data_IF_974601519409
#
_entry.id   IF_974601519409
#
_cell.length_a   1.000
_cell.length_b   1.000
_cell.length_c   1.000
_cell.angle_alpha   90.00
_cell.angle_beta   90.00
_cell.angle_gamma   90.00
#
_symmetry.space_group_name_H-M   'P 1'
#
loop_
_entity.id
_entity.type
_entity.pdbx_description
1 polymer ?
#
# COMPACT_ATOMS: atom_id res chain seq x y z
N UNK A 1 -24.47 43.53 30.80
CA UNK A 1 -24.82 45.05 30.11
C UNK A 1 -24.78 44.76 29.02
N UNK A 2 -26.10 44.13 28.60
CA UNK A 2 -27.28 45.32 28.10
C UNK A 2 -26.57 45.73 26.30
N UNK A 3 -27.52 45.92 25.31
CA UNK A 3 -29.02 45.53 25.30
C UNK A 3 -29.27 45.13 24.15
N UNK A 4 -30.18 44.18 23.46
CA UNK A 4 -31.48 44.30 23.48
C UNK A 4 -31.84 45.53 22.37
N UNK A 5 -31.99 45.66 21.10
CA UNK A 5 -33.78 45.45 20.60
C UNK A 5 -33.23 45.87 18.86
N UNK A 6 -34.36 45.04 18.24
CA UNK A 6 -35.71 45.07 17.93
C UNK A 6 -36.19 45.55 16.75
N UNK A 7 -37.06 44.57 16.10
CA UNK A 7 -38.49 45.18 15.20
C UNK A 7 -39.00 45.69 14.05
N UNK A 8 -39.40 45.61 13.04
CA UNK A 8 -40.21 46.36 12.42
C UNK A 8 -40.27 45.67 11.02
N UNK A 9 -40.90 45.18 10.22
CA UNK A 9 -42.64 44.80 10.55
C UNK A 9 -43.07 45.33 9.13
N UNK A 10 -43.58 44.90 8.33
CA UNK A 10 -44.51 45.16 6.95
C UNK A 10 -44.62 46.48 6.26
N UNK A 11 -45.43 46.39 4.96
CA UNK A 11 -46.38 46.51 4.55
C UNK A 11 -46.85 45.90 3.17
N UNK A 12 -47.82 45.07 2.92
CA UNK A 12 -48.27 44.89 1.86
C UNK A 12 -48.99 46.01 0.97
N UNK A 13 -49.17 46.30 -0.20
CA UNK A 13 -50.30 46.92 -0.87
C UNK A 13 -50.78 46.12 -1.98
N UNK A 14 -51.79 45.54 -2.64
CA UNK A 14 -52.37 45.23 -3.88
C UNK A 14 -53.14 46.46 -4.21
N UNK A 15 -52.89 46.58 -5.56
CA UNK A 15 -54.00 47.23 -6.45
C UNK A 15 -54.31 46.39 -8.18
N UNK A 16 -55.40 46.31 -8.11
CA UNK A 16 -56.48 45.87 -9.25
C UNK A 16 -56.60 47.33 -9.82
N UNK A 17 -57.00 46.81 -11.29
CA UNK A 17 -57.92 47.25 -11.89
C UNK A 17 -57.87 47.00 -13.25
N UNK A 18 -58.67 46.60 -14.48
CA UNK A 18 -59.69 46.57 -14.93
C UNK A 18 -59.30 47.33 -16.13
N UNK A 19 -59.75 46.12 -17.65
CA UNK A 19 -60.43 46.11 -19.24
C UNK A 19 -61.06 47.36 -19.08
N UNK A 20 -60.88 47.77 -20.67
CA UNK A 20 -62.35 47.12 -21.02
C UNK A 20 -61.86 47.10 -22.72
N UNK A 21 -62.61 46.60 -23.32
CA UNK A 21 -63.60 46.45 -24.86
C UNK A 21 -64.58 47.18 -24.83
N UNK A 22 -64.60 47.70 -25.62
CA UNK A 22 -65.63 47.00 -27.03
C UNK A 22 -65.75 47.80 -28.64
N UNK A 23 -66.00 47.11 -29.16
CA UNK A 23 -67.01 47.57 -30.30
C UNK A 23 -66.53 48.32 -32.05
N UNK A 24 -66.70 47.01 -32.85
CA UNK A 24 -67.47 46.91 -33.93
C UNK A 24 -67.92 47.98 -34.75
N UNK A 25 -67.76 47.20 -35.96
CA UNK A 25 -68.83 47.02 -37.12
C UNK A 25 -68.67 47.62 -38.28
N UNK A 26 -68.92 46.97 -40.02
CA UNK A 26 -69.90 47.25 -40.99
C UNK A 26 -68.58 47.78 -42.05
N UNK A 27 -68.68 47.41 -42.99
CA UNK A 27 -69.20 47.01 -44.00
C UNK A 27 -69.06 45.98 -45.08
N UNK A 28 -69.50 45.36 -45.90
CA UNK A 28 -69.71 44.91 -47.45
C UNK A 28 -69.64 45.43 -48.78
N UNK A 29 -69.16 45.61 -49.27
CA UNK A 29 -69.58 45.74 -50.72
C UNK A 29 -68.52 45.48 -52.12
N UNK A 30 -69.33 44.02 -52.85
CA UNK A 30 -69.06 43.59 -53.69
C UNK A 30 -69.15 44.02 -54.96
N UNK A 31 -68.22 43.94 -55.85
CA UNK A 31 -68.11 43.89 -57.65
C UNK A 31 -66.91 43.77 -57.71
N UNK A 32 -66.44 42.83 -58.71
CA UNK A 32 -67.20 42.60 -59.98
C UNK A 32 -65.79 42.01 -60.58
N UNK A 33 -66.48 41.20 -61.99
CA UNK A 33 -65.32 40.56 -62.52
C UNK A 33 -64.05 41.23 -63.36
N UNK A 34 -63.27 40.65 -63.90
CA UNK A 34 -61.76 41.23 -65.17
C UNK A 34 -60.72 40.58 -64.99
N UNK A 35 -60.69 39.83 -66.38
CA UNK A 35 -59.88 39.19 -66.23
C UNK A 35 -58.09 39.43 -66.81
N UNK A 36 -57.66 38.58 -66.28
CA UNK A 36 -55.84 38.34 -66.19
C UNK A 36 -55.17 39.15 -67.80
N UNK A 37 -54.00 39.44 -67.26
CA UNK A 37 -52.36 38.63 -67.41
C UNK A 37 -51.15 38.54 -66.63
N UNK A 38 -51.05 37.43 -66.66
CA UNK A 38 -49.18 37.51 -66.65
C UNK A 38 -48.49 37.25 -65.57
N UNK A 39 -49.00 36.70 -64.29
CA UNK A 39 -47.72 36.92 -63.49
C UNK A 39 -45.97 36.12 -64.15
N UNK A 40 -45.61 37.47 -63.86
CA UNK A 40 -44.11 37.10 -63.84
C UNK A 40 -43.69 36.44 -62.57
N UNK A 41 -43.04 35.23 -62.17
CA UNK A 41 -42.66 34.93 -61.06
C UNK A 41 -41.27 35.12 -61.25
N UNK A 42 -41.30 35.88 -60.05
CA UNK A 42 -39.70 36.66 -59.69
C UNK A 42 -39.03 35.70 -58.75
N UNK A 43 -38.20 34.66 -59.22
CA UNK A 43 -37.27 34.13 -58.53
C UNK A 43 -36.60 34.25 -57.18
N UNK A 44 -36.69 35.09 -57.04
CA UNK A 44 -35.51 35.51 -55.74
C UNK A 44 -36.80 35.77 -54.37
N UNK A 45 -37.71 35.67 -54.07
CA UNK A 45 -38.77 35.50 -52.99
C UNK A 45 -38.75 34.37 -52.49
N UNK A 46 -37.93 33.37 -51.73
CA UNK A 46 -38.02 32.55 -50.41
C UNK A 46 -38.53 33.82 -49.64
N UNK A 47 -39.68 34.06 -49.17
CA UNK A 47 -40.43 34.23 -47.98
C UNK A 47 -39.91 33.19 -47.09
N UNK A 48 -38.45 33.22 -46.35
CA UNK A 48 -38.25 32.48 -44.75
C UNK A 48 -39.67 32.52 -44.12
N UNK A 49 -40.36 31.64 -44.23
CA UNK A 49 -41.71 31.99 -42.65
C UNK A 49 -41.30 32.26 -41.72
N UNK A 50 -41.90 33.29 -40.95
CA UNK A 50 -41.20 33.36 -39.40
C UNK A 50 -40.99 32.31 -38.53
N UNK A 51 -41.90 31.18 -38.91
CA UNK A 51 -41.69 30.09 -37.97
C UNK A 51 -40.42 28.91 -38.68
N UNK A 52 -39.85 29.22 -39.61
CA UNK A 52 -38.56 28.68 -40.01
C UNK A 52 -37.60 29.62 -39.64
N UNK A 53 -37.10 30.53 -39.57
CA UNK A 53 -36.53 31.83 -38.63
C UNK A 53 -36.24 31.24 -37.46
N UNK A 54 -37.92 31.02 -36.17
CA UNK A 54 -37.68 30.83 -35.14
C UNK A 54 -37.24 29.38 -34.74
N UNK A 55 -37.39 28.42 -35.73
CA UNK A 55 -36.60 26.75 -35.69
C UNK A 55 -35.43 26.82 -35.98
N UNK A 56 -34.56 27.58 -36.85
CA UNK A 56 -33.44 27.41 -36.77
C UNK A 56 -32.51 28.39 -35.80
N UNK A 57 -33.07 29.45 -35.51
CA UNK A 57 -32.51 30.30 -34.27
C UNK A 57 -32.75 29.51 -32.90
N UNK A 58 -33.83 28.69 -32.61
CA UNK A 58 -33.81 27.78 -31.66
C UNK A 58 -32.86 26.49 -31.57
N UNK A 59 -32.20 26.34 -32.95
CA UNK A 59 -31.54 24.74 -33.29
C UNK A 59 -29.99 25.55 -32.83
N UNK A 60 -29.86 26.56 -33.76
CA UNK A 60 -28.48 27.21 -33.02
C UNK A 60 -28.30 27.54 -31.93
N UNK A 61 -29.06 27.76 -30.48
CA UNK A 61 -29.00 28.03 -29.67
C UNK A 61 -29.21 27.11 -28.50
N UNK A 62 -29.55 25.66 -29.11
CA UNK A 62 -29.51 24.26 -28.64
C UNK A 62 -27.85 24.12 -29.16
N UNK A 63 -27.61 24.23 -29.79
CA UNK A 63 -26.15 23.42 -30.44
C UNK A 63 -25.52 24.61 -29.51
N UNK A 64 -25.43 25.64 -29.48
CA UNK A 64 -24.48 26.35 -28.18
C UNK A 64 -24.28 26.09 -27.53
N UNK A 65 -25.57 25.61 -26.70
CA UNK A 65 -25.84 25.21 -25.34
C UNK A 65 -24.77 23.92 -24.90
N UNK A 66 -25.60 22.82 -26.07
CA UNK A 66 -25.07 21.71 -25.98
C UNK A 66 -23.80 21.93 -25.66
N UNK A 67 -22.70 22.20 -26.74
CA UNK A 67 -21.19 22.45 -27.15
C UNK A 67 -20.93 23.02 -25.73
N UNK A 68 -21.28 24.33 -24.96
CA UNK A 68 -21.24 24.95 -23.95
C UNK A 68 -20.86 24.02 -22.45
N UNK A 69 -22.20 22.99 -22.49
CA UNK A 69 -22.01 21.77 -21.46
C UNK A 69 -20.87 21.01 -21.72
N UNK A 70 -20.52 20.40 -23.07
CA UNK A 70 -19.91 19.87 -23.74
C UNK A 70 -18.33 20.26 -23.22
N UNK A 71 -18.11 21.40 -23.10
CA UNK A 71 -16.54 21.94 -23.11
C UNK A 71 -16.53 22.23 -20.54
N UNK A 72 -17.84 22.49 -20.54
CA UNK A 72 -17.95 22.42 -19.17
C UNK A 72 -17.48 20.95 -18.41
N UNK A 73 -18.17 19.68 -18.77
CA UNK A 73 -17.72 18.32 -18.61
C UNK A 73 -16.51 18.06 -19.30
N UNK A 74 -15.95 18.42 -19.65
CA UNK A 74 -14.40 18.73 -20.91
C UNK A 74 -13.74 18.73 -19.47
N UNK A 75 -14.04 20.53 -19.07
CA UNK A 75 -13.07 21.37 -17.80
C UNK A 75 -12.71 20.23 -17.01
N UNK A 76 -14.16 19.57 -16.57
CA UNK A 76 -14.11 18.81 -15.02
C UNK A 76 -13.71 17.69 -15.20
N UNK A 77 -13.59 16.79 -16.24
CA UNK A 77 -12.65 16.16 -16.30
C UNK A 77 -11.20 16.38 -16.23
N UNK A 78 -11.41 17.02 -17.44
CA UNK A 78 -9.58 17.42 -17.30
C UNK A 78 -9.11 18.31 -16.10
N UNK A 79 -9.54 18.53 -15.44
CA UNK A 79 -9.07 18.93 -13.98
C UNK A 79 -9.42 17.77 -13.28
N UNK A 80 -10.25 16.93 -13.13
CA UNK A 80 -10.23 15.34 -11.89
C UNK A 80 -8.91 15.19 -12.77
N UNK A 81 -8.82 14.80 -13.82
CA UNK A 81 -7.58 13.79 -14.23
C UNK A 81 -6.35 14.61 -13.88
N UNK A 82 -5.74 15.90 -14.43
CA UNK A 82 -4.87 17.04 -13.61
C UNK A 82 -4.94 16.83 -11.96
N UNK A 83 -5.89 17.03 -11.20
CA UNK A 83 -5.81 16.85 -9.74
C UNK A 83 -5.45 14.99 -9.13
N UNK A 84 -5.95 14.30 -10.01
CA UNK A 84 -5.52 13.10 -9.82
C UNK A 84 -3.83 12.57 -9.76
N UNK A 85 -3.63 13.42 -11.19
CA UNK A 85 -1.86 12.75 -11.49
C UNK A 85 -1.48 13.83 -10.17
N UNK A 86 -1.97 15.08 -9.92
CA UNK A 86 -1.11 16.03 -8.88
C UNK A 86 -0.93 15.13 -7.71
N UNK A 87 -1.68 14.31 -7.25
CA UNK A 87 -2.44 13.29 -6.14
C UNK A 87 -1.29 12.50 -6.21
N UNK A 88 -1.29 11.31 -7.21
CA UNK A 88 -0.40 10.48 -7.36
C UNK A 88 1.24 11.03 -7.46
N UNK A 89 1.68 12.05 -7.90
CA UNK A 89 2.91 12.91 -7.94
C UNK A 89 3.16 12.85 -6.33
N UNK A 90 2.61 13.52 -5.23
CA UNK A 90 2.70 13.97 -4.21
C UNK A 90 3.12 12.41 -3.10
N UNK A 91 2.30 11.24 -3.78
CA UNK A 91 2.53 9.79 -2.65
C UNK A 91 3.86 9.54 -3.40
N UNK A 92 4.00 9.46 -4.49
CA UNK A 92 5.30 8.91 -5.03
C UNK A 92 6.26 9.79 -4.80
N UNK A 93 6.68 10.98 -4.71
CA UNK A 93 7.64 11.90 -3.76
C UNK A 93 7.54 11.44 -2.50
N UNK A 94 6.68 11.10 -2.02
CA UNK A 94 6.99 10.52 -0.51
C UNK A 94 7.28 9.27 -0.12
N UNK A 95 6.85 8.59 -1.11
CA UNK A 95 7.65 6.84 -1.54
C UNK A 95 9.11 6.95 -1.81
N UNK A 96 9.45 7.82 -2.34
CA UNK A 96 10.71 7.57 -2.88
C UNK A 96 11.50 8.86 -1.86
N UNK A 97 11.14 9.30 -0.68
CA UNK A 97 11.65 10.12 -0.07
C UNK A 97 13.08 9.37 0.20
N UNK A 98 14.20 10.04 -0.21
CA UNK A 98 15.53 9.38 0.39
C UNK A 98 16.19 7.89 -0.40
N UNK A 99 15.32 8.15 -1.65
CA UNK A 99 15.58 7.03 -2.86
C UNK A 99 16.58 8.06 -3.48
N UNK A 100 17.83 7.56 -3.23
CA UNK A 100 19.00 8.78 -4.48
C UNK A 100 19.25 7.78 -5.37
N UNK A 101 20.44 8.20 -6.27
CA UNK A 101 21.27 7.52 -7.36
C UNK A 101 21.75 6.67 -7.43
N UNK A 102 22.63 6.44 -6.07
CA UNK A 102 23.27 5.13 -5.39
C UNK A 102 22.44 4.02 -5.23
N UNK A 103 21.89 4.92 -4.37
CA UNK A 103 20.40 3.44 -4.35
C UNK A 103 19.63 3.26 -5.42
N UNK A 104 19.77 3.58 -6.06
CA UNK A 104 18.96 3.00 -7.59
C UNK A 104 19.78 2.34 -8.39
N UNK A 105 21.03 2.73 -8.35
CA UNK A 105 22.30 2.27 -9.20
C UNK A 105 22.64 0.62 -8.13
N UNK A 106 22.27 0.65 -7.23
CA UNK A 106 23.13 -0.78 -6.26
C UNK A 106 21.49 -1.92 -6.70
N UNK A 107 20.75 -1.42 -6.90
CA UNK A 107 19.05 -2.30 -7.84
C UNK A 107 19.26 -2.57 -8.66
N UNK A 108 19.14 -4.08 -8.96
CA UNK A 108 19.22 -4.80 -10.63
C UNK A 108 17.79 -4.40 -11.13
N UNK A 109 17.73 -3.93 -12.63
CA UNK A 109 16.17 -4.23 -13.41
C UNK A 109 15.74 -5.38 -13.60
N UNK A 110 14.73 -5.85 -13.28
CA UNK A 110 13.96 -6.94 -13.79
C UNK A 110 13.77 -6.76 -15.24
N UNK A 111 14.10 -8.03 -15.63
CA UNK A 111 14.01 -7.97 -17.70
C UNK A 111 12.85 -8.29 -17.91
N UNK A 112 11.49 -8.00 -16.96
CA UNK A 112 10.26 -8.46 -17.50
C UNK A 112 9.32 -8.48 -16.74
N UNK A 113 8.12 -7.53 -17.29
CA UNK A 113 7.33 -7.14 -16.17
C UNK A 113 6.51 -8.53 -15.90
N UNK A 114 6.84 -9.03 -14.34
CA UNK A 114 6.00 -10.59 -13.80
C UNK A 114 7.08 -11.43 -13.99
N UNK A 115 8.28 -11.12 -14.07
CA UNK A 115 9.02 -12.14 -13.53
C UNK A 115 9.24 -12.26 -12.31
N UNK A 116 9.65 -13.23 -11.56
CA UNK A 116 10.49 -13.36 -9.94
C UNK A 116 11.26 -12.45 -9.76
N UNK A 117 11.24 -11.59 -8.81
CA UNK A 117 12.39 -10.97 -8.61
C UNK A 117 12.91 -10.67 -7.27
N UNK A 118 13.89 -10.42 -6.44
CA UNK A 118 14.49 -10.29 -4.98
C UNK A 118 13.85 -8.59 -4.61
N UNK A 119 13.38 -8.91 -3.36
CA UNK A 119 13.46 -7.45 -2.85
C UNK A 119 13.82 -7.42 -1.51
N UNK A 120 14.34 -6.35 -1.01
CA UNK A 120 14.96 -6.20 0.55
C UNK A 120 13.93 -5.32 1.26
N UNK A 121 13.37 -5.93 2.57
CA UNK A 121 12.91 -5.22 3.12
C UNK A 121 13.48 -5.22 4.64
N UNK A 122 13.69 -4.03 4.86
CA UNK A 122 14.19 -3.01 6.03
C UNK A 122 13.11 -2.61 7.26
N UNK A 123 13.60 -3.02 8.25
CA UNK A 123 12.79 -2.61 9.45
C UNK A 123 13.79 -1.55 10.52
N UNK A 124 13.36 -0.26 10.33
CA UNK A 124 14.87 0.50 11.31
C UNK A 124 13.61 0.91 12.21
N UNK A 125 14.76 1.19 13.69
CA UNK A 125 14.16 1.78 15.10
C UNK A 125 14.55 2.97 14.91
N UNK A 126 14.18 3.89 13.89
CA UNK A 126 14.30 5.76 13.70
C UNK A 126 12.92 6.02 13.63
N UNK A 127 12.68 5.90 14.99
CA UNK A 127 11.46 7.35 15.56
C UNK A 127 12.04 8.54 15.65
N UNK A 128 11.38 9.60 15.18
CA UNK A 128 11.52 10.79 15.77
C UNK A 128 12.22 11.00 17.13
N UNK A 129 11.39 10.60 17.75
CA UNK A 129 11.58 10.72 19.27
C UNK A 129 13.31 10.45 19.58
N UNK A 130 13.46 9.28 19.30
CA UNK A 130 15.29 8.83 19.24
C UNK A 130 15.84 9.77 18.19
N UNK A 131 15.83 10.13 17.26
CA UNK A 131 16.43 11.07 16.45
C UNK A 131 16.97 12.48 17.13
N UNK A 132 15.55 12.84 17.89
CA UNK A 132 16.28 14.22 18.57
C UNK A 132 16.25 14.22 20.02
N UNK A 133 16.56 12.80 20.59
CA UNK A 133 17.26 12.54 21.61
C UNK A 133 18.74 13.13 21.48
N UNK A 134 19.36 13.70 22.81
CA UNK A 134 20.61 13.80 22.96
C UNK A 134 21.46 12.25 23.02
N UNK A 135 21.15 11.81 23.46
CA UNK A 135 21.93 10.41 23.99
C UNK A 135 22.37 9.63 22.21
N UNK A 136 21.48 9.95 21.56
CA UNK A 136 21.11 9.43 20.44
C UNK A 136 21.97 10.25 19.23
N UNK A 137 22.42 11.46 19.35
CA UNK A 137 22.29 12.48 18.46
C UNK A 137 23.93 12.27 17.70
N UNK A 138 23.80 11.54 16.28
CA UNK A 138 24.76 10.93 15.73
C UNK A 138 24.60 9.67 15.31
N UNK A 139 23.74 8.67 16.11
CA UNK A 139 24.22 7.28 15.46
C UNK A 139 23.10 7.14 14.43
N UNK A 140 23.52 6.95 13.57
CA UNK A 140 23.29 5.91 11.81
C UNK A 140 22.14 4.93 12.45
N UNK A 141 21.01 5.32 12.20
CA UNK A 141 20.24 4.25 12.55
C UNK A 141 20.57 2.72 12.43
N UNK A 142 20.41 1.96 12.86
CA UNK A 142 20.44 0.19 12.51
C UNK A 142 19.28 -0.54 11.94
N UNK A 143 19.37 -1.33 11.16
CA UNK A 143 18.36 -1.89 10.69
C UNK A 143 18.15 -3.08 11.87
N UNK A 144 17.27 -3.04 12.27
CA UNK A 144 17.11 -4.15 12.88
C UNK A 144 16.49 -5.69 12.70
N UNK A 145 15.76 -5.16 11.64
CA UNK A 145 15.42 -6.47 11.22
C UNK A 145 15.58 -6.00 9.24
N UNK A 146 15.82 -7.19 8.60
CA UNK A 146 16.18 -7.91 7.18
C UNK A 146 15.85 -8.79 6.37
N UNK A 147 14.84 -8.14 5.55
CA UNK A 147 14.32 -9.83 5.20
C UNK A 147 14.48 -9.58 3.56
N UNK A 148 15.06 -10.68 2.99
CA UNK A 148 14.97 -10.72 1.75
C UNK A 148 13.99 -11.77 1.22
N UNK A 149 13.46 -10.77 0.50
CA UNK A 149 11.75 -11.88 -0.38
C UNK A 149 12.15 -12.11 -1.52
N UNK A 150 11.61 -13.16 -2.35
CA UNK A 150 11.51 -13.52 -3.14
C UNK A 150 10.29 -13.32 -3.78
N UNK A 151 9.58 -12.51 -4.75
CA UNK A 151 8.22 -12.51 -5.14
C UNK A 151 7.80 -13.23 -6.70
N UNK A 152 7.09 -13.92 -6.61
CA UNK A 152 6.78 -14.35 -7.90
C UNK A 152 5.41 -14.24 -8.84
N UNK A 153 4.77 -13.55 -9.40
CA UNK A 153 3.85 -12.86 -9.87
C UNK A 153 2.71 -13.86 -10.67
N UNK A 154 3.83 -14.67 -11.18
CA UNK A 154 3.25 -15.78 -12.12
C UNK A 154 2.85 -17.35 -11.41
N UNK A 155 3.49 -17.70 -10.91
CA UNK A 155 3.47 -18.47 -9.79
C UNK A 155 2.62 -18.24 -8.19
N UNK A 156 2.08 -16.95 -8.28
CA UNK A 156 1.67 -15.96 -6.81
C UNK A 156 2.67 -16.72 -5.57
N UNK A 157 3.76 -16.58 -5.81
CA UNK A 157 4.43 -17.64 -4.55
C UNK A 157 5.27 -16.53 -4.05
N UNK A 158 5.61 -15.47 -2.62
CA UNK A 158 6.38 -14.79 -1.52
C UNK A 158 7.22 -16.09 -0.93
N UNK A 159 8.34 -15.47 -1.75
CA UNK A 159 9.54 -16.69 0.03
C UNK A 159 9.78 -15.18 0.73
N UNK A 160 10.45 -15.42 1.95
CA UNK A 160 11.01 -14.81 3.12
C UNK A 160 11.58 -15.02 3.60
N UNK A 161 13.30 -14.92 3.46
CA UNK A 161 14.41 -15.47 4.06
C UNK A 161 14.88 -14.05 5.34
N UNK A 162 14.48 -14.34 6.69
CA UNK A 162 15.37 -13.47 7.47
C UNK A 162 16.60 -13.55 7.51
N UNK A 163 17.25 -12.62 7.33
CA UNK A 163 18.75 -12.58 8.08
C UNK A 163 19.14 -11.82 8.76
N UNK A 164 20.15 -12.54 9.81
CA UNK A 164 20.15 -12.67 11.36
C UNK A 164 21.51 -11.01 11.52
N UNK A 165 20.97 -9.50 11.99
CA UNK A 165 21.64 -8.90 11.71
C UNK A 165 22.53 -8.62 12.47
N UNK A 166 22.98 -9.51 13.40
CA UNK A 166 24.36 -10.18 14.06
C UNK A 166 25.18 -10.90 13.30
N UNK A 167 25.23 -11.31 12.05
CA UNK A 167 25.72 -12.17 11.10
C UNK A 167 26.84 -11.34 10.75
N UNK A 168 28.07 -12.05 11.12
CA UNK A 168 29.59 -11.78 10.49
C UNK A 168 29.68 -11.78 8.87
N UNK A 169 29.72 -10.90 8.88
CA UNK A 169 29.73 -10.70 6.66
C UNK A 169 31.23 -10.05 6.89
N UNK A 170 31.60 -10.55 5.55
CA UNK A 170 33.04 -9.67 5.17
C UNK A 170 32.49 -8.61 4.05
N UNK A 171 32.51 -7.48 4.20
CA UNK A 171 32.67 -6.31 3.78
C UNK A 171 33.59 -5.14 2.94
N UNK A 172 34.56 -6.64 2.38
CA UNK A 172 35.96 -6.04 1.79
C UNK A 172 36.52 -4.87 2.74
N UNK A 173 36.82 -3.77 1.98
CA UNK A 173 37.13 -2.82 2.65
C UNK A 173 37.50 -2.06 4.04
N UNK A 174 35.83 -2.15 4.05
CA UNK A 174 35.29 -2.60 5.73
C UNK A 174 35.83 -3.34 7.05
N UNK A 175 36.26 -4.47 6.22
CA UNK A 175 36.49 -5.77 7.00
C UNK A 175 35.43 -6.44 7.57
N UNK A 176 35.72 -6.96 8.46
CA UNK A 176 34.52 -8.43 8.90
C UNK A 176 33.66 -7.67 9.84
N UNK A 177 32.23 -7.36 9.70
CA UNK A 177 31.61 -6.49 10.56
C UNK A 177 30.29 -7.36 10.25
N UNK A 178 29.32 -7.02 11.80
CA UNK A 178 27.99 -7.16 11.51
C UNK A 178 27.11 -6.72 10.43
N UNK A 179 26.26 -7.78 10.00
CA UNK A 179 25.53 -7.12 8.57
C UNK A 179 24.79 -6.21 9.37
N UNK A 180 24.18 -5.75 10.27
CA UNK A 180 23.25 -4.84 10.36
C UNK A 180 24.30 -3.02 10.31
N UNK A 181 25.66 -3.28 10.13
CA UNK A 181 26.56 -2.56 10.32
C UNK A 181 26.67 -1.78 8.51
N UNK A 182 26.30 -2.34 7.95
CA UNK A 182 26.07 -1.89 6.42
C UNK A 182 25.31 -0.86 6.53
N UNK A 183 24.24 -0.66 6.99
CA UNK A 183 23.49 0.25 6.70
C UNK A 183 23.91 1.45 7.40
N UNK A 184 25.02 1.62 8.37
CA UNK A 184 25.53 2.56 9.42
C UNK A 184 26.72 2.96 8.44
N UNK A 185 27.12 1.98 7.71
CA UNK A 185 28.47 2.27 6.92
C UNK A 185 27.92 3.39 5.73
N UNK A 186 27.01 2.96 4.79
CA UNK A 186 27.03 3.57 3.54
C UNK A 186 25.39 3.17 3.28
N UNK A 187 24.35 2.97 4.35
CA UNK A 187 22.86 3.54 3.88
C UNK A 187 22.45 2.65 2.83
N UNK A 188 21.16 2.55 2.61
CA UNK A 188 20.57 1.31 2.03
C UNK A 188 21.06 0.92 0.54
N UNK A 189 21.77 1.58 -0.16
CA UNK A 189 22.73 1.38 -1.17
C UNK A 189 23.92 0.26 -1.01
N UNK A 190 24.77 0.63 -0.06
CA UNK A 190 25.66 -0.34 0.45
C UNK A 190 25.38 -1.41 0.99
N UNK A 191 24.22 -1.56 1.61
CA UNK A 191 22.99 -2.74 2.61
C UNK A 191 22.94 -3.40 1.62
N UNK A 192 22.35 -3.21 0.29
CA UNK A 192 21.47 -4.02 -0.81
C UNK A 192 22.99 -4.28 -1.59
N UNK A 193 23.92 -3.63 -1.58
CA UNK A 193 25.41 -4.57 -2.30
C UNK A 193 25.59 -5.62 -1.42
N UNK A 194 25.76 -5.27 -0.05
CA UNK A 194 26.26 -6.26 1.26
C UNK A 194 25.54 -7.57 0.90
N UNK A 195 24.18 -7.55 0.79
CA UNK A 195 23.28 -8.59 0.79
C UNK A 195 22.85 -9.00 -0.12
N UNK A 196 23.12 -8.01 -1.69
CA UNK A 196 23.28 -8.90 -3.05
C UNK A 196 24.20 -10.02 -3.11
N UNK A 197 25.65 -9.68 -2.86
CA UNK A 197 26.80 -10.12 -2.58
C UNK A 197 26.57 -11.91 -1.66
N UNK A 198 26.14 -11.39 -0.60
CA UNK A 198 26.11 -12.32 0.68
C UNK A 198 25.25 -13.80 0.00
N UNK A 199 23.74 -13.39 -0.35
CA UNK A 199 22.93 -14.17 -1.01
C UNK A 199 23.10 -14.80 -2.29
N UNK A 200 24.01 -13.91 -3.19
CA UNK A 200 24.57 -14.51 -3.98
C UNK A 200 23.63 -14.34 -5.80
N UNK A 201 22.39 -13.22 -5.16
CA UNK A 201 20.82 -13.01 -6.01
C UNK A 201 21.25 -11.42 -6.33
N UNK A 202 20.39 -10.97 -7.31
CA UNK A 202 20.69 -9.44 -7.52
C UNK A 202 19.16 -9.49 -6.86
N UNK A 203 19.05 -8.05 -6.09
CA UNK A 203 18.30 -7.41 -5.86
C UNK A 203 17.72 -6.20 -6.43
N UNK A 204 16.33 -6.57 -6.91
CA UNK A 204 15.57 -5.12 -7.92
C UNK A 204 14.75 -4.45 -7.18
N UNK A 205 14.04 -4.79 -6.23
CA UNK A 205 13.77 -3.46 -5.27
C UNK A 205 13.80 -3.66 -3.71
N UNK A 206 13.67 -2.70 -3.45
CA UNK A 206 13.85 -2.04 -1.95
C UNK A 206 12.49 -1.71 -0.63
N UNK A 207 12.48 -1.94 0.35
CA UNK A 207 11.76 -1.14 0.97
C UNK A 207 12.44 -0.84 2.37
N UNK A 208 11.70 0.12 3.00
CA UNK A 208 11.98 0.59 4.08
C UNK A 208 11.32 0.72 5.10
N UNK A 209 10.90 0.92 6.40
CA UNK A 209 9.77 1.32 7.33
C UNK A 209 10.47 1.22 8.63
N UNK A 210 10.13 2.48 9.46
CA UNK A 210 10.22 2.37 10.38
C UNK A 210 8.84 2.15 11.36
N UNK A 211 9.41 2.19 12.75
CA UNK A 211 8.27 1.71 13.70
C UNK A 211 7.11 2.39 13.78
N UNK A 212 6.61 3.75 13.90
CA UNK A 212 5.95 4.58 13.65
C UNK A 212 5.08 4.53 12.75
N UNK A 213 5.74 4.33 11.25
CA UNK A 213 5.08 3.94 9.75
C UNK A 213 4.77 2.52 10.04
N UNK A 214 5.32 1.58 10.68
CA UNK A 214 4.57 -0.01 10.77
C UNK A 214 3.82 0.21 11.86
N UNK A 215 3.32 0.81 12.92
CA UNK A 215 2.48 1.07 13.24
C UNK A 215 1.03 1.73 12.91
N UNK A 216 1.04 2.77 12.03
CA UNK A 216 0.11 3.47 11.25
C UNK A 216 -0.13 2.49 9.83
N UNK A 217 0.75 1.86 9.43
CA UNK A 217 0.39 0.85 8.40
C UNK A 217 -0.76 -0.40 8.57
N UNK A 218 -0.51 -0.75 10.05
CA UNK A 218 -1.48 -1.94 10.52
C UNK A 218 -2.58 -0.88 11.00
N UNK A 219 -2.80 0.07 11.67
CA UNK A 219 -3.71 0.96 11.40
C UNK A 219 -4.34 1.72 10.34
N UNK A 220 -3.78 1.80 9.73
CA UNK A 220 -4.67 2.09 8.30
C UNK A 220 -5.44 1.17 7.78
N UNK A 221 -5.02 -0.16 7.79
CA UNK A 221 -5.55 -1.43 7.23
C UNK A 221 -6.77 -1.75 8.45
N UNK A 222 -7.39 -1.60 9.14
CA UNK A 222 -7.74 -1.54 10.02
C UNK A 222 -7.15 -2.73 11.50
N UNK A 223 -6.13 -2.87 11.11
CA UNK A 223 -5.65 -4.07 12.08
C UNK A 223 -5.48 -5.64 11.43
N UNK A 224 -4.25 -6.17 12.14
CA UNK A 224 -4.43 -7.19 11.07
C UNK A 224 -4.48 -8.49 11.85
N UNK A 225 -5.39 -9.32 11.39
CA UNK A 225 -5.57 -10.73 12.16
C UNK A 225 -4.33 -11.84 11.99
N UNK A 226 -4.07 -12.21 13.10
CA UNK A 226 -2.74 -12.98 13.65
C UNK A 226 -3.13 -13.75 15.03
N UNK A 227 -2.62 -14.94 14.79
CA UNK A 227 -3.45 -16.16 15.49
C UNK A 227 -1.17 -15.80 16.28
N UNK A 228 -1.23 -15.55 17.29
CA UNK A 228 -0.14 -15.27 18.17
C UNK A 228 -0.18 -16.66 18.59
N UNK A 229 0.89 -17.36 18.67
CA UNK A 229 2.03 -18.76 18.87
C UNK A 229 1.30 -19.21 20.26
N UNK A 230 2.14 -17.86 21.47
CA UNK A 230 1.86 -17.76 22.64
C UNK A 230 1.41 -16.55 23.46
N UNK A 231 1.31 -16.55 24.79
CA UNK A 231 1.15 -15.27 25.95
C UNK A 231 3.18 -14.21 25.63
N UNK A 232 2.52 -13.25 24.92
CA UNK A 232 3.76 -12.87 25.34
C UNK A 232 3.60 -11.66 25.99
N UNK A 233 5.08 -11.45 27.01
CA UNK A 233 5.38 -10.70 27.91
C UNK A 233 6.56 -10.66 28.05
N UNK A 234 6.86 -8.95 27.38
CA UNK A 234 8.25 -8.36 27.23
C UNK A 234 8.21 -7.20 27.25
N UNK A 235 8.11 -6.48 28.51
CA UNK A 235 8.39 -4.83 28.65
C UNK A 235 9.72 -4.14 27.96
N UNK A 236 10.28 -5.13 27.50
CA UNK A 236 11.42 -4.09 26.17
C UNK A 236 10.91 -4.12 25.05
N UNK A 237 9.63 -5.20 24.35
CA UNK A 237 8.77 -5.28 23.13
C UNK A 237 7.22 -4.18 23.52
N UNK A 238 7.22 -3.86 24.40
CA UNK A 238 6.42 -2.74 24.78
C UNK A 238 5.18 -3.07 25.93
N UNK A 239 4.96 -4.33 26.04
CA UNK A 239 3.87 -5.01 26.63
C UNK A 239 3.84 -6.40 26.68
N UNK A 240 2.20 -6.88 26.78
CA UNK A 240 1.65 -8.45 26.67
C UNK A 240 0.80 -7.99 25.66
N UNK A 241 0.74 -9.16 25.16
CA UNK A 241 -0.50 -10.06 24.04
C UNK A 241 -0.98 -11.46 24.78
N UNK A 242 -2.48 -11.96 24.75
CA UNK A 242 -2.97 -12.74 24.92
C UNK A 242 -2.14 -13.68 23.64
N UNK A 243 -2.00 -15.08 24.02
CA UNK A 243 -1.81 -16.21 22.95
C UNK A 243 -3.37 -16.65 21.83
N UNK A 244 -3.19 -16.82 20.94
CA UNK A 244 -4.73 -17.31 19.69
C UNK A 244 -4.99 -15.95 19.39
N UNK A 245 -5.90 -16.46 18.21
CA UNK A 245 -6.02 -15.98 16.97
C UNK A 245 -7.13 -14.58 17.33
N UNK A 246 -6.54 -13.51 16.94
CA UNK A 246 -6.98 -11.83 17.36
C UNK A 246 -6.71 -11.00 16.44
N UNK A 247 -7.56 -10.27 16.54
CA UNK A 247 -7.21 -8.90 15.52
C UNK A 247 -6.13 -7.52 16.50
N UNK A 248 -4.68 -7.56 15.40
CA UNK A 248 -3.43 -6.82 16.41
C UNK A 248 -3.81 -5.44 16.06
N UNK A 249 -3.86 -4.18 16.53
CA UNK A 249 -3.83 -3.13 16.45
C UNK A 249 -2.34 -2.53 15.96
N UNK A 250 -1.69 -1.38 15.77
CA UNK A 250 -0.47 -1.12 15.25
C UNK A 250 0.33 -1.54 16.42
N UNK A 251 0.06 -1.16 17.48
CA UNK A 251 0.81 -0.89 18.72
C UNK A 251 1.05 -2.56 19.16
N UNK A 252 0.23 -3.60 19.13
CA UNK A 252 -0.02 -4.88 19.11
C UNK A 252 0.83 -5.35 18.20
N UNK A 253 0.90 -5.40 16.77
CA UNK A 253 1.77 -5.79 15.87
C UNK A 253 2.93 -5.33 15.99
N UNK A 254 3.05 -4.24 16.90
CA UNK A 254 4.91 -4.04 17.06
C UNK A 254 5.56 -4.80 18.26
N UNK A 255 4.62 -4.80 19.08
CA UNK A 255 4.96 -5.54 20.32
C UNK A 255 5.51 -7.06 19.67
N UNK A 256 4.47 -7.61 18.95
CA UNK A 256 4.83 -9.40 18.54
C UNK A 256 5.79 -9.03 17.59
N UNK A 257 6.57 -8.21 16.99
CA UNK A 257 7.61 -8.02 15.83
C UNK A 257 9.05 -7.39 16.85
N UNK A 258 8.74 -6.98 18.04
CA UNK A 258 9.84 -6.74 18.52
C UNK A 258 9.79 -8.06 20.05
N UNK A 259 8.84 -8.99 20.05
CA UNK A 259 9.13 -9.87 21.33
C UNK A 259 10.08 -10.64 20.92
N UNK A 260 11.36 -10.60 22.15
CA UNK A 260 12.55 -11.36 22.15
C UNK A 260 12.39 -11.91 23.83
N UNK A 261 12.25 -11.52 24.27
CA UNK A 261 12.53 -11.66 26.25
C UNK A 261 11.21 -12.79 26.75
N UNK A 262 10.61 -12.93 25.81
CA UNK A 262 8.77 -13.59 25.75
C UNK A 262 9.85 -14.86 25.32
N UNK A 263 10.68 -15.22 24.92
CA UNK A 263 11.23 -16.29 24.27
C UNK A 263 12.75 -17.02 25.04
N UNK A 264 12.77 -16.54 26.25
CA UNK A 264 14.51 -16.61 26.80
C UNK A 264 14.13 -17.99 27.53
N UNK A 265 13.32 -18.60 27.78
CA UNK A 265 12.70 -20.09 27.95
C UNK A 265 13.23 -20.75 26.62
N UNK A 266 13.15 -20.37 25.76
CA UNK A 266 12.89 -21.40 24.20
C UNK A 266 14.40 -21.21 24.04
N UNK A 267 15.22 -20.62 23.83
CA UNK A 267 16.30 -20.57 23.31
C UNK A 267 16.86 -18.94 22.59
N UNK A 268 17.14 -19.15 21.31
CA UNK A 268 17.85 -17.25 20.57
C UNK A 268 16.25 -16.86 20.23
N UNK A 269 16.11 -15.85 20.86
CA UNK A 269 14.77 -14.90 21.26
C UNK A 269 14.86 -14.42 20.00
N UNK A 270 16.36 -14.01 19.28
CA UNK A 270 16.04 -13.25 18.09
C UNK A 270 15.52 -14.27 16.66
N UNK A 271 15.22 -15.63 16.76
CA UNK A 271 14.54 -16.69 16.02
C UNK A 271 13.81 -16.38 15.82
N UNK A 272 13.06 -16.28 17.21
CA UNK A 272 11.49 -16.53 17.54
C UNK A 272 11.11 -15.16 16.40
N UNK A 273 11.72 -14.01 17.24
CA UNK A 273 11.62 -12.24 16.93
C UNK A 273 11.15 -12.19 15.21
N UNK A 274 12.01 -12.94 14.29
CA UNK A 274 11.80 -12.64 13.23
C UNK A 274 10.89 -13.77 12.80
N UNK A 275 10.66 -14.81 13.56
CA UNK A 275 9.44 -15.67 12.65
C UNK A 275 8.20 -14.90 12.76
N UNK A 276 8.02 -14.26 14.45
CA UNK A 276 6.45 -13.02 14.35
C UNK A 276 7.01 -11.93 13.24
N UNK A 277 7.63 -11.43 12.95
CA UNK A 277 8.07 -10.59 12.01
C UNK A 277 7.62 -10.98 10.88
N UNK A 278 7.75 -12.40 10.42
CA UNK A 278 7.49 -12.86 8.80
C UNK A 278 5.82 -13.10 9.26
N UNK A 279 5.14 -13.86 10.45
CA UNK A 279 4.08 -13.47 10.79
C UNK A 279 3.27 -12.79 10.60
N UNK A 280 3.28 -11.45 11.14
CA UNK A 280 2.55 -10.28 11.17
C UNK A 280 3.07 -9.88 9.26
N UNK A 281 3.69 -9.56 8.66
CA UNK A 281 3.57 -9.66 7.52
C UNK A 281 3.04 -10.04 6.56
N UNK A 282 2.93 -11.59 6.52
CA UNK A 282 2.23 -12.39 5.81
C UNK A 282 0.60 -11.96 6.19
N UNK A 283 -0.09 -11.49 7.18
CA UNK A 283 -1.36 -10.98 7.80
C UNK A 283 -1.41 -9.81 7.12
N UNK A 284 -0.39 -9.12 6.83
CA UNK A 284 -0.14 -7.62 6.37
C UNK A 284 -0.98 -7.96 5.02
N UNK A 285 0.37 -8.74 4.65
CA UNK A 285 0.24 -9.01 2.32
C UNK A 285 -1.41 -9.23 2.73
N UNK A 286 -2.29 -10.47 3.43
CA UNK A 286 -3.58 -11.25 3.78
C UNK A 286 -4.48 -10.12 2.96
N UNK A 287 -4.35 -9.14 4.22
CA UNK A 287 -5.28 -8.08 4.33
C UNK A 287 -4.82 -6.91 3.24
N UNK A 288 -3.97 -6.86 2.98
CA UNK A 288 -3.41 -5.68 1.43
C UNK A 288 -4.57 -6.77 0.07
N UNK A 289 -4.31 -8.21 0.33
CA UNK A 289 -4.75 -8.37 -1.01
C UNK A 289 -6.05 -8.86 -1.06
N UNK A 290 -6.87 -8.95 0.07
CA UNK A 290 -7.73 -9.07 0.27
C UNK A 290 -8.73 -7.84 0.21
N UNK A 291 -8.47 -6.57 0.33
CA UNK A 291 -8.75 -4.93 0.62
C UNK A 291 -9.57 -5.12 -1.02
N UNK A 292 -10.33 -4.20 -1.21
CA UNK A 292 -10.99 -3.34 -1.96
C UNK A 292 -9.90 -2.46 -2.54
N UNK A 293 -10.47 -1.82 -3.90
CA UNK A 293 -8.99 -0.92 -4.54
C UNK A 293 -9.47 -0.08 -3.77
N UNK A 294 -10.12 0.97 -3.45
CA UNK A 294 -10.43 2.22 -2.51
C UNK A 294 -9.76 2.03 -1.05
N UNK A 295 -9.53 0.82 -0.35
CA UNK A 295 -9.12 0.65 0.59
C UNK A 295 -7.35 0.43 0.37
N UNK A 296 -7.60 -0.39 -0.51
CA UNK A 296 -5.71 -0.10 -1.14
C UNK A 296 -5.51 1.07 -1.10
N UNK A 297 -5.81 1.80 -1.98
CA UNK A 297 -5.57 3.52 -2.33
C UNK A 297 -5.55 4.53 -1.43
N UNK A 298 -6.01 4.14 -0.71
CA UNK A 298 -6.35 5.12 1.24
C UNK A 298 -5.26 4.28 1.89
N UNK A 299 -4.78 3.05 2.00
CA UNK A 299 -3.89 2.78 2.46
C UNK A 299 -2.21 2.54 2.13
N UNK A 300 -2.19 2.88 0.79
CA UNK A 300 -1.06 3.63 0.61
C UNK A 300 -0.71 4.58 0.36
N UNK A 301 -1.53 5.77 0.03
CA UNK A 301 -1.68 6.99 0.73
C UNK A 301 -1.14 7.13 1.91
N UNK A 302 -1.49 6.55 3.09
CA UNK A 302 -1.19 6.70 4.93
C UNK A 302 0.09 5.84 5.07
N UNK A 303 0.65 5.20 4.28
CA UNK A 303 1.86 4.81 4.01
C UNK A 303 3.11 5.07 3.51
N UNK A 304 2.53 6.28 2.60
CA UNK A 304 3.58 7.10 1.82
C UNK A 304 4.71 7.99 2.46
N UNK A 305 4.13 7.90 3.70
CA UNK A 305 5.25 8.97 4.60
C UNK A 305 5.55 8.51 5.26
N UNK A 306 5.65 7.13 5.63
CA UNK A 306 6.54 6.37 6.25
C UNK A 306 7.24 5.43 5.67
N UNK A 307 7.30 4.93 4.53
CA UNK A 307 7.97 3.72 3.99
C UNK A 307 8.82 4.11 2.60
N UNK A 308 9.69 3.99 2.99
CA UNK A 308 10.90 4.49 1.30
C UNK A 308 10.91 3.51 0.56
N UNK A 309 10.55 3.26 -0.04
CA UNK A 309 10.77 2.49 -1.69
C UNK A 309 10.90 2.95 -3.03
N UNK A 310 11.64 2.16 -3.72
CA UNK A 310 12.02 2.25 -5.49
C UNK A 310 10.56 2.12 -5.68
N UNK A 311 9.82 1.57 -5.45
CA UNK A 311 8.36 1.73 -6.15
C UNK A 311 7.69 2.68 -6.06
N UNK A 312 6.93 3.12 -7.17
CA UNK A 312 5.99 4.40 -7.26
C UNK A 312 4.26 3.79 -7.13
N UNK A 313 3.57 4.49 -6.81
CA UNK A 313 2.05 3.81 -6.56
C UNK A 313 1.53 3.02 -7.80
N UNK A 314 1.43 3.36 -8.84
CA UNK A 314 1.44 2.27 -10.12
C UNK A 314 1.70 0.74 -9.95
N UNK A 315 3.64 0.99 -9.55
CA UNK A 315 4.18 -0.54 -9.49
C UNK A 315 3.25 -1.20 -8.35
N UNK A 316 3.22 -0.45 -7.02
CA UNK A 316 2.32 -0.81 -5.61
C UNK A 316 1.25 -1.94 -6.48
N UNK A 317 0.41 -1.12 -7.41
CA UNK A 317 -1.07 -1.59 -7.56
C UNK A 317 -0.93 -2.49 -8.78
N UNK A 318 0.48 -2.14 -9.16
CA UNK A 318 0.00 -3.54 -10.52
C UNK A 318 0.28 -5.04 -9.79
N UNK A 319 1.92 -4.82 -9.17
CA UNK A 319 1.89 -5.66 -7.68
C UNK A 319 1.00 -6.64 -7.34
N UNK A 320 0.09 -5.76 -6.48
CA UNK A 320 -0.83 -6.58 -5.61
C UNK A 320 -1.74 -7.04 -6.76
N UNK A 321 -1.95 -6.16 -7.89
CA UNK A 321 -3.22 -7.17 -8.97
C UNK A 321 -2.34 -8.17 -9.70
N UNK A 322 -1.15 -8.37 -9.55
CA UNK A 322 -0.51 -9.21 -10.23
C UNK A 322 -0.39 -10.38 -9.38
N UNK A 323 -0.78 -10.31 -7.71
CA UNK A 323 -0.42 -11.07 -6.76
C UNK A 323 -1.79 -11.46 -6.29
N UNK A 324 -3.27 -10.96 -6.94
CA UNK A 324 -4.99 -11.37 -6.56
C UNK A 324 -4.94 -12.95 -7.15
N UNK A 325 -5.20 -13.93 -5.82
CA UNK A 325 -5.72 -14.89 -4.91
C UNK A 325 -4.12 -15.55 -5.10
N UNK A 326 -3.31 -14.97 -4.49
CA UNK A 326 -2.24 -15.75 -3.67
C UNK A 326 -2.63 -16.66 -2.52
N UNK A 327 -2.59 -17.28 -2.51
CA UNK A 327 -3.22 -18.48 -1.06
C UNK A 327 -1.69 -18.19 -0.11
N UNK A 328 -2.48 -17.13 0.72
CA UNK A 328 -1.70 -16.94 2.06
C UNK A 328 -1.32 -18.33 2.98
N UNK A 329 -1.84 -19.14 2.95
CA UNK A 329 -1.59 -20.03 3.98
C UNK A 329 -0.64 -21.18 3.10
N UNK A 330 -0.57 -21.54 1.59
CA UNK A 330 0.20 -22.19 0.64
C UNK A 330 1.47 -21.69 -0.15
N UNK A 331 1.10 -20.39 -1.02
CA UNK A 331 1.86 -19.68 -1.31
C UNK A 331 3.28 -18.55 -0.65
N UNK A 332 2.94 -18.88 0.88
CA UNK A 332 3.78 -18.27 1.42
C UNK A 332 4.68 -19.02 2.01
N UNK A 333 6.01 -18.96 2.48
CA UNK A 333 7.04 -19.68 2.56
C UNK A 333 8.16 -19.14 3.08
N UNK A 334 8.90 -18.93 3.91
CA UNK A 334 9.77 -18.75 5.04
C UNK A 334 10.64 -19.25 5.84
N UNK A 335 11.44 -18.65 5.99
CA UNK A 335 12.95 -19.50 6.81
C UNK A 335 13.65 -18.24 7.77
N UNK A 336 14.27 -18.70 8.59
CA UNK A 336 15.73 -17.37 8.73
C UNK A 336 16.47 -18.52 7.95
N UNK A 337 18.06 -17.42 7.92
CA UNK A 337 19.53 -17.81 7.60
C UNK A 337 20.06 -18.88 8.42
N UNK A 338 20.48 -19.96 8.26
CA UNK A 338 21.28 -20.68 9.10
C UNK A 338 22.35 -20.24 9.84
N UNK A 339 22.25 -20.07 11.06
CA UNK A 339 23.63 -19.36 11.31
C UNK A 339 23.84 -20.54 13.03
N UNK A 340 25.41 -20.22 13.62
CA UNK A 340 25.72 -20.57 15.10
C UNK A 340 25.96 -19.19 15.59
N UNK A 341 25.52 -18.93 16.58
CA UNK A 341 25.91 -18.04 17.49
C UNK A 341 27.78 -18.23 18.34
N UNK A 342 28.01 -17.80 18.33
CA UNK A 342 29.45 -17.50 19.03
C UNK A 342 29.85 -16.24 19.96
N UNK A 343 30.13 -16.54 21.21
CA UNK A 343 30.52 -15.25 22.38
C UNK A 343 32.45 -14.86 21.45
N UNK A 344 32.40 -14.31 21.02
CA UNK A 344 33.88 -13.41 20.79
C UNK A 344 34.27 -12.10 21.59
N UNK A 345 35.42 -12.31 22.53
CA UNK A 345 35.56 -10.99 22.99
C UNK A 345 33.82 -10.33 23.65
N UNK A 346 33.34 -11.64 24.50
CA UNK A 346 32.62 -10.47 25.10
C UNK A 346 30.95 -9.91 23.98
N UNK A 347 31.01 -10.05 22.73
CA UNK A 347 30.46 -9.92 21.81
C UNK A 347 29.83 -10.95 20.86
N UNK A 348 28.72 -11.02 20.38
CA UNK A 348 27.60 -12.05 20.12
C UNK A 348 28.13 -11.94 18.92
N UNK A 349 28.34 -12.80 17.57
CA UNK A 349 28.31 -12.87 16.18
C UNK A 349 27.08 -13.88 15.66
N UNK A 350 26.57 -14.05 14.90
CA UNK A 350 26.10 -14.81 13.80
C UNK A 350 26.98 -15.37 13.04
N UNK A 351 27.46 -16.92 12.50
CA UNK A 351 28.50 -17.62 11.73
C UNK A 351 27.67 -18.19 10.75
N UNK A 352 27.63 -17.89 9.64
CA UNK A 352 26.58 -18.57 8.90
C UNK A 352 26.74 -19.97 8.50
N UNK A 353 26.14 -20.92 8.28
CA UNK A 353 26.47 -22.34 7.97
C UNK A 353 26.25 -22.38 6.34
N UNK A 354 27.76 -21.94 6.05
CA UNK A 354 27.49 -21.74 4.26
C UNK A 354 27.27 -23.09 3.54
N UNK A 355 26.95 -24.12 3.63
CA UNK A 355 26.65 -25.01 3.07
C UNK A 355 25.10 -25.18 2.85
N UNK A 356 24.58 -24.90 4.16
CA UNK A 356 22.90 -24.73 4.58
C UNK A 356 22.51 -23.37 3.24
N UNK A 357 22.98 -22.42 3.97
CA UNK A 357 22.77 -21.45 3.41
C UNK A 357 23.11 -21.04 1.81
N UNK A 358 24.25 -21.43 1.03
CA UNK A 358 23.80 -21.82 -0.09
C UNK A 358 22.86 -22.68 -0.42
N UNK A 359 22.69 -23.78 -0.35
CA UNK A 359 21.63 -24.73 -0.24
C UNK A 359 19.93 -24.15 0.01
N UNK A 360 19.92 -23.46 0.90
CA UNK A 360 18.91 -22.73 0.63
C UNK A 360 18.33 -21.89 -0.47
N UNK A 361 19.25 -21.01 -0.73
CA UNK A 361 19.35 -19.93 -1.82
C UNK A 361 19.45 -20.55 -3.13
N UNK A 362 19.58 -21.60 -3.48
CA UNK A 362 19.85 -22.10 -4.80
C UNK A 362 18.12 -22.83 -4.91
N UNK A 363 17.69 -23.36 -3.55
CA UNK A 363 16.26 -23.68 -3.79
C UNK A 363 15.35 -22.48 -3.70
N UNK A 364 15.36 -21.35 -2.82
CA UNK A 364 14.62 -20.33 -3.26
C UNK A 364 14.64 -19.71 -4.70
N UNK A 365 15.79 -19.65 -5.25
CA UNK A 365 16.42 -18.88 -6.77
C UNK A 365 15.07 -19.96 -7.40
N UNK A 366 15.47 -21.10 -6.90
CA UNK A 366 14.42 -21.94 -8.18
C UNK A 366 12.86 -22.22 -7.83
N UNK A 367 12.39 -21.01 -7.18
CA UNK A 367 10.93 -21.08 -6.67
C UNK A 367 10.64 -22.05 -5.46
N UNK A 368 11.31 -22.84 -4.88
CA UNK A 368 10.82 -23.65 -4.30
C UNK A 368 10.78 -23.21 -2.35
N UNK A 369 10.17 -23.98 -1.62
CA UNK A 369 10.48 -23.69 -0.24
C UNK A 369 12.10 -23.73 0.34
N UNK A 370 12.29 -23.04 1.28
CA UNK A 370 13.44 -22.36 1.66
C UNK A 370 14.28 -23.74 2.13
N UNK A 371 13.45 -24.21 2.84
CA UNK A 371 13.67 -25.87 3.50
C UNK A 371 12.90 -27.13 3.22
N UNK A 372 12.92 -28.10 3.55
CA UNK A 372 12.54 -29.24 3.12
C UNK A 372 11.14 -29.74 3.98
N UNK A 373 11.41 -29.43 5.19
CA UNK A 373 10.23 -29.50 5.99
C UNK A 373 9.95 -28.17 6.31
N UNK A 374 8.48 -28.33 7.47
CA UNK A 374 8.34 -27.27 8.19
C UNK A 374 8.82 -27.15 10.00
N UNK A 375 9.41 -26.12 10.45
CA UNK A 375 10.31 -26.03 11.47
C UNK A 375 9.15 -25.42 12.54
N UNK A 376 8.41 -26.11 13.38
CA UNK A 376 7.47 -25.64 14.69
C UNK A 376 8.02 -25.86 15.80
N UNK A 377 8.35 -25.11 17.04
CA UNK A 377 8.87 -25.43 18.39
C UNK A 377 7.66 -25.36 19.06
N UNK A 378 7.46 -27.03 19.17
CA UNK A 378 6.49 -28.12 19.88
C UNK A 378 6.36 -27.37 21.26
N UNK A 379 7.12 -26.60 21.83
CA UNK A 379 6.94 -25.65 23.11
C UNK A 379 5.85 -24.51 23.07
N UNK A 380 6.53 -23.22 21.98
CA UNK A 380 5.81 -22.24 21.69
C UNK A 380 4.51 -22.15 20.72
N UNK A 381 4.78 -23.14 19.88
CA UNK A 381 3.91 -23.41 18.57
C UNK A 381 4.42 -22.21 17.44
N UNK A 382 5.62 -21.64 17.51
CA UNK A 382 5.89 -20.56 16.93
C UNK A 382 6.55 -21.40 15.12
N UNK A 383 6.21 -21.06 14.61
CA UNK A 383 6.44 -21.79 13.15
C UNK A 383 7.85 -20.63 13.08
N UNK A 384 9.02 -21.49 12.78
CA UNK A 384 10.60 -21.25 12.63
C UNK A 384 10.69 -21.20 11.00
N UNK A 385 10.25 -21.98 10.32
CA UNK A 385 10.61 -22.05 9.28
C UNK A 385 8.65 -22.74 8.64
N UNK A 386 8.66 -22.44 7.17
CA UNK A 386 7.46 -22.95 6.94
C UNK A 386 7.58 -22.78 5.17
N UNK A 387 7.11 -24.31 4.30
CA UNK A 387 6.99 -24.79 3.34
C UNK A 387 5.85 -24.71 2.61
N UNK A 388 4.94 -24.09 3.41
CA UNK A 388 3.55 -23.46 2.84
C UNK A 388 2.09 -24.65 2.98
N UNK A 389 2.84 -25.71 3.50
CA UNK A 389 2.01 -26.75 3.34
C UNK A 389 0.90 -26.79 4.63
N UNK A 390 1.19 -25.45 5.99
CA UNK A 390 0.22 -25.58 6.91
C UNK A 390 0.45 -24.10 7.58
N UNK A 391 0.95 -23.14 7.35
CA UNK A 391 0.87 -22.00 8.20
C UNK A 391 -0.56 -21.86 8.76
N UNK A 392 -0.71 -22.51 9.72
CA UNK A 392 -1.49 -21.89 10.69
C UNK A 392 -3.29 -23.13 10.80
N UNK A 393 -2.13 -24.17 11.11
CA UNK A 393 -2.99 -25.96 11.56
C UNK A 393 -2.87 -25.72 13.18
N UNK A 394 -3.71 -24.78 13.85
CA UNK A 394 -3.62 -25.54 15.14
C UNK A 394 -3.74 -27.33 15.51
N UNK A 395 -2.82 -27.71 16.06
CA UNK A 395 -2.84 -29.08 16.48
C UNK A 395 -4.26 -29.18 17.52
N UNK A 396 -5.31 -29.17 17.36
CA UNK A 396 -6.60 -29.82 18.28
C UNK A 396 -6.36 -31.05 18.50
N UNK A 397 -4.97 -31.66 19.33
CA UNK A 397 -5.09 -32.86 19.88
C UNK A 397 -6.17 -32.97 20.99
N UNK A 398 -7.04 -33.20 21.35
CA UNK A 398 -7.90 -33.75 22.13
C UNK A 398 -7.28 -35.16 22.33
N UNK A 399 -6.80 -35.19 23.33
CA UNK A 399 -6.49 -36.40 24.02
C UNK A 399 -8.05 -36.41 24.46
N UNK A 400 -8.49 -38.07 23.85
CA UNK A 400 -9.86 -39.00 24.11
C UNK A 400 -8.69 -39.86 25.14
N UNK A 401 -8.61 -39.74 26.18
CA UNK A 401 -7.88 -40.26 27.27
C UNK A 401 -9.33 -41.74 27.74
N UNK A 402 -9.21 -42.83 26.46
CA UNK A 402 -10.19 -43.97 26.83
C UNK A 402 -9.67 -44.82 28.16
N UNK A 403 -10.70 -44.36 28.87
CA UNK A 403 -10.50 -44.97 30.46
C UNK A 403 -11.29 -46.47 30.47
N UNK A 404 -10.42 -47.58 30.31
CA UNK A 404 -11.00 -49.14 30.29
C UNK A 404 -10.83 -49.48 31.68
N UNK A 405 -12.30 -49.54 31.97
CA UNK A 405 -12.54 -50.38 32.80
C UNK A 405 -11.79 -51.90 33.00
#
# INVERSE_FOLDING_TARGET
KHGQHTVGAQASASFDRESPTPHASHAAASFGDGETPGSVQNPYSRRVTQAEYTKKRKSKKRKKIVLAVCIALLVVVLGGVGAAFAYINTINANLNEGVDDDLRDALVDTKYAGDPFYMLLMGTDGSEERSESAEYAGDQFRSDSMILARIDPQSKQVTMVSLHRDTLIDMGTNGKQKLNAAHSIGGAAYTIEVVSKFAGVPISHYAEIDFDGFKEAVDALGGVEVDVPMEINDEDAGGHLDAGLQTLNGDQALILCRARHAYDAYGDGDRYRAANQRLVLSAVAKKILSSDPITMANTIQALSKYITTDFNVTDIVSLASSMQGLNTDTGIYSAMEPTTSKLVNGTWYEYVNEKEWQTMMQRVDQGLPPTTEDEIDEKSGTVLASTGDKAGATSNTSSTTTATR
#
